data_IF_804269137214
#
_entry.id   IF_804269137214
#
_cell.length_a   1.000
_cell.length_b   1.000
_cell.length_c   1.000
_cell.angle_alpha   90.00
_cell.angle_beta   90.00
_cell.angle_gamma   90.00
#
_symmetry.space_group_name_H-M   'P 1'
#
loop_
_entity.id
_entity.type
_entity.pdbx_description
1 polymer ?
#
# COMPACT_ATOMS: atom_id res chain seq x y z
N UNK A 1 -12.28 4.55 -23.23
CA UNK A 1 -12.88 3.86 -21.83
C UNK A 1 -11.74 3.74 -20.94
N UNK A 2 -11.46 4.64 -19.60
CA UNK A 2 -11.11 3.43 -18.62
C UNK A 2 -10.77 2.76 -17.93
N UNK A 3 -10.22 1.84 -17.54
CA UNK A 3 -10.12 0.61 -16.68
C UNK A 3 -9.72 0.60 -15.77
N UNK A 4 -10.55 0.17 -14.92
CA UNK A 4 -10.02 -0.19 -13.51
C UNK A 4 -10.14 -1.53 -13.25
N UNK A 5 -9.24 -2.50 -12.08
CA UNK A 5 -9.13 -3.73 -11.58
C UNK A 5 -9.63 -3.33 -10.29
N UNK A 6 -10.82 -3.45 -9.97
CA UNK A 6 -11.09 -3.79 -8.09
C UNK A 6 -10.83 -5.38 -7.94
N UNK A 7 -9.83 -4.94 -7.16
CA UNK A 7 -9.02 -6.45 -6.18
C UNK A 7 -9.01 -6.75 -4.59
N UNK A 8 -9.48 -7.60 -4.20
CA UNK A 8 -9.83 -8.21 -2.74
C UNK A 8 -9.33 -9.50 -2.41
N UNK A 9 -9.29 -10.39 -1.20
CA UNK A 9 -8.66 -10.99 -0.89
C UNK A 9 -9.64 -12.21 -0.83
N UNK A 10 -10.65 -12.07 -0.51
CA UNK A 10 -12.31 -12.80 -0.40
C UNK A 10 -12.85 -12.34 -1.71
N UNK A 11 -13.33 -13.49 -2.89
CA UNK A 11 -14.25 -12.81 -3.84
C UNK A 11 -15.47 -12.78 -3.39
N UNK A 12 -16.03 -13.13 -2.54
CA UNK A 12 -17.56 -12.69 -2.23
C UNK A 12 -17.67 -11.43 -2.26
N UNK A 13 -16.95 -11.57 -1.07
CA UNK A 13 -17.21 -9.51 -1.18
C UNK A 13 -16.77 -8.58 -1.71
N UNK A 14 -15.87 -9.39 -2.59
CA UNK A 14 -15.38 -7.89 -3.46
C UNK A 14 -16.16 -8.45 -4.87
N UNK A 15 -17.01 -9.03 -5.53
CA UNK A 15 -17.86 -8.93 -6.60
C UNK A 15 -19.00 -8.03 -5.75
N UNK A 16 -19.91 -8.69 -4.54
CA UNK A 16 -21.08 -7.59 -3.67
C UNK A 16 -20.40 -6.24 -3.67
N UNK A 17 -19.16 -5.85 -3.66
CA UNK A 17 -18.73 -4.85 -3.57
C UNK A 17 -18.20 -3.77 -5.11
N UNK A 18 -18.35 -4.36 -5.91
CA UNK A 18 -18.68 -4.38 -7.04
C UNK A 18 -19.74 -3.84 -8.02
N UNK A 19 -20.91 -4.87 -7.34
CA UNK A 19 -22.31 -4.58 -7.62
C UNK A 19 -23.07 -3.48 -6.83
N UNK A 20 -22.42 -3.20 -5.90
CA UNK A 20 -22.75 -2.08 -4.82
C UNK A 20 -22.25 -0.92 -5.72
N UNK A 21 -21.40 -0.96 -6.27
CA UNK A 21 -20.68 0.39 -6.93
C UNK A 21 -21.12 0.65 -8.53
N UNK A 22 -21.63 -0.98 -8.81
CA UNK A 22 -22.22 -0.20 -10.18
C UNK A 22 -23.45 0.31 -10.15
N UNK A 23 -24.30 -0.22 -9.49
CA UNK A 23 -25.56 0.38 -8.89
C UNK A 23 -25.54 1.57 -8.41
N UNK A 24 -24.63 2.08 -7.44
CA UNK A 24 -24.21 3.27 -7.47
C UNK A 24 -24.21 4.15 -8.38
N UNK A 25 -23.18 4.08 -9.30
CA UNK A 25 -22.98 5.10 -10.41
C UNK A 25 -23.60 4.91 -11.38
N UNK A 26 -24.70 4.05 -11.68
CA UNK A 26 -25.33 3.90 -12.62
C UNK A 26 -25.19 4.29 -14.16
N UNK A 27 -25.80 4.67 -14.42
CA UNK A 27 -25.38 5.84 -16.29
C UNK A 27 -24.19 6.62 -15.99
N UNK A 28 -23.69 6.94 -15.02
CA UNK A 28 -22.52 7.72 -14.46
C UNK A 28 -21.19 7.16 -14.41
N UNK A 29 -21.37 6.30 -14.90
CA UNK A 29 -20.40 5.00 -14.77
C UNK A 29 -19.34 5.36 -16.51
N UNK A 30 -18.18 5.92 -16.70
CA UNK A 30 -17.18 6.03 -17.49
C UNK A 30 -15.98 5.48 -17.41
N UNK A 31 -16.03 4.37 -16.89
CA UNK A 31 -14.97 3.12 -16.73
C UNK A 31 -15.43 2.37 -16.84
N UNK A 32 -15.07 1.23 -17.29
CA UNK A 32 -14.92 -0.31 -16.48
C UNK A 32 -14.42 -0.55 -15.65
N UNK A 33 -15.11 -0.68 -14.83
CA UNK A 33 -14.65 -1.66 -13.45
C UNK A 33 -14.23 -3.34 -13.36
N UNK A 34 -13.70 -4.31 -13.16
CA UNK A 34 -13.53 -5.44 -13.09
C UNK A 34 -13.27 -5.99 -12.02
N UNK A 35 -13.58 -7.03 -11.19
CA UNK A 35 -13.10 -7.53 -10.34
C UNK A 35 -11.94 -9.02 -10.46
N UNK A 36 -10.92 -8.88 -9.55
CA UNK A 36 -10.13 -9.62 -9.97
C UNK A 36 -9.55 -10.02 -8.21
N UNK A 37 -9.64 -11.47 -7.66
CA UNK A 37 -9.19 -11.95 -6.51
C UNK A 37 -7.37 -11.36 -6.63
N UNK A 38 -7.47 -10.70 -5.22
CA UNK A 38 -5.65 -10.83 -4.85
C UNK A 38 -5.69 -11.06 -3.39
N UNK A 39 -4.67 -12.12 -3.06
CA UNK A 39 -4.48 -11.49 -1.80
C UNK A 39 -2.74 -10.96 -1.77
N UNK A 40 -2.59 -10.13 -1.24
CA UNK A 40 -1.18 -9.39 -1.61
C UNK A 40 0.17 -10.21 -0.24
N UNK A 41 -0.81 -11.21 0.52
CA UNK A 41 0.35 -11.99 0.99
C UNK A 41 0.84 -13.20 0.69
N UNK A 42 -0.16 -13.48 -0.37
CA UNK A 42 0.15 -14.53 -1.37
C UNK A 42 0.79 -14.48 -2.73
N UNK A 43 2.35 -14.61 -2.60
CA UNK A 43 3.25 -14.27 -3.84
C UNK A 43 2.62 -14.95 -5.18
N UNK A 44 2.01 -16.08 -4.67
CA UNK A 44 1.34 -16.76 -6.11
C UNK A 44 -0.05 -16.04 -6.89
N UNK A 45 -0.50 -15.32 -5.79
CA UNK A 45 -1.67 -14.88 -6.14
C UNK A 45 -1.55 -13.44 -6.61
N UNK A 46 -0.41 -12.60 -6.10
CA UNK A 46 0.03 -11.38 -7.28
C UNK A 46 0.68 -11.44 -8.39
N UNK A 47 1.51 -12.97 -8.36
CA UNK A 47 2.13 -13.67 -9.50
C UNK A 47 0.49 -13.47 -10.97
N UNK A 48 -0.40 -14.27 -10.47
CA UNK A 48 -1.59 -14.71 -11.23
C UNK A 48 -2.48 -12.83 -11.89
N UNK A 49 -2.21 -12.16 -10.81
CA UNK A 49 -2.82 -11.36 -11.41
C UNK A 49 -1.84 -10.67 -11.88
N UNK A 50 -0.22 -10.17 -11.78
CA UNK A 50 0.76 -9.51 -12.67
C UNK A 50 0.74 -10.41 -14.21
N UNK A 51 0.36 -11.60 -14.24
CA UNK A 51 0.34 -12.19 -15.87
C UNK A 51 -1.05 -11.64 -16.35
N UNK A 52 -2.41 -11.84 -15.77
CA UNK A 52 -3.44 -11.57 -16.02
C UNK A 52 -3.31 -9.98 -16.96
N UNK A 53 -2.86 -9.04 -16.15
CA UNK A 53 -2.36 -7.51 -16.41
C UNK A 53 -1.17 -7.88 -17.70
N UNK A 54 -0.35 -8.13 -17.97
CA UNK A 54 0.89 -8.37 -18.36
C UNK A 54 0.74 -7.73 -19.63
N UNK A 55 -0.04 -8.48 -20.89
CA UNK A 55 -0.70 -7.85 -22.26
C UNK A 55 -1.50 -6.41 -22.18
N UNK A 56 -1.99 -6.35 -20.88
CA UNK A 56 -2.90 -4.57 -20.61
C UNK A 56 -1.80 -3.81 -20.60
N UNK A 57 -1.20 -3.75 -19.30
CA UNK A 57 -0.03 -2.71 -18.94
C UNK A 57 -0.27 -2.42 -17.96
N UNK A 58 0.42 -1.38 -17.18
CA UNK A 58 -0.33 -0.75 -15.72
C UNK A 58 -0.17 1.04 -15.91
N UNK A 59 -0.94 1.89 -15.50
CA UNK A 59 -1.00 3.04 -15.45
C UNK A 59 -0.55 3.67 -14.32
N UNK A 60 -1.47 3.33 -13.33
CA UNK A 60 -1.86 3.62 -12.00
C UNK A 60 -2.09 2.52 -10.83
N UNK A 61 -0.86 1.87 -9.91
CA UNK A 61 -0.66 1.06 -8.60
C UNK A 61 -1.74 1.48 -7.74
N UNK A 62 -2.30 1.33 -7.42
CA UNK A 62 -2.86 1.70 -5.66
C UNK A 62 -2.51 0.96 -4.57
N UNK A 63 -1.81 1.36 -3.85
CA UNK A 63 -1.48 0.54 -3.10
C UNK A 63 -2.20 0.70 -0.99
N UNK A 64 -3.60 0.41 -1.50
CA UNK A 64 -4.89 0.56 -0.90
C UNK A 64 -4.83 -0.99 0.53
N UNK A 65 -4.35 -1.90 0.17
CA UNK A 65 -4.70 -3.06 0.78
C UNK A 65 -3.70 -2.78 2.40
N UNK A 66 -4.96 -2.74 3.99
CA UNK A 66 -3.87 -2.79 4.52
C UNK A 66 -4.64 -3.57 5.95
N UNK A 67 -3.85 -3.64 7.36
CA UNK A 67 -4.44 -4.31 8.17
C UNK A 67 -4.20 -3.81 9.43
N UNK A 68 -5.16 -3.85 10.63
CA UNK A 68 -4.16 -3.52 11.87
C UNK A 68 -5.42 -4.11 12.67
N UNK A 69 -4.83 -4.18 13.56
CA UNK A 69 -5.84 -5.02 15.16
C UNK A 69 -6.71 -3.84 15.70
N UNK A 70 -7.47 -4.59 16.03
CA UNK A 70 -8.48 -3.09 17.52
C UNK A 70 -7.93 -3.01 18.06
N UNK A 71 -7.96 -1.65 18.70
CA UNK A 71 -7.31 -1.07 19.80
C UNK A 71 -7.21 -2.08 21.34
N UNK A 72 -8.38 -2.92 21.59
CA UNK A 72 -8.49 -4.10 22.17
C UNK A 72 -8.46 -5.13 21.99
N UNK A 73 -7.57 -5.58 20.88
CA UNK A 73 -7.02 -6.69 20.50
C UNK A 73 -6.16 -7.26 22.00
N UNK A 74 -6.10 -8.81 22.45
CA UNK A 74 -5.77 -9.11 23.76
C UNK A 74 -4.29 -10.28 23.25
N UNK A 75 -3.95 -10.10 21.27
CA UNK A 75 -2.71 -10.67 21.03
C UNK A 75 -1.63 -9.58 21.44
N UNK A 76 -0.53 -11.03 21.60
CA UNK A 76 0.71 -9.95 22.31
C UNK A 76 1.04 -8.92 21.15
N UNK A 77 1.85 -8.21 21.51
CA UNK A 77 2.38 -6.65 20.54
C UNK A 77 2.99 -7.66 19.70
N UNK A 78 4.01 -8.20 20.09
CA UNK A 78 4.75 -8.98 18.66
C UNK A 78 4.20 -9.82 17.45
N UNK A 79 2.94 -10.43 18.21
CA UNK A 79 1.96 -11.43 17.11
C UNK A 79 1.55 -9.74 16.15
N UNK A 80 0.70 -8.79 16.91
CA UNK A 80 0.07 -8.06 16.23
C UNK A 80 1.12 -7.36 15.29
N UNK A 81 2.34 -6.88 15.42
CA UNK A 81 3.57 -6.62 14.70
C UNK A 81 3.93 -7.45 13.94
N UNK A 82 4.32 -8.77 13.84
CA UNK A 82 4.23 -9.37 12.91
C UNK A 82 3.57 -9.75 11.53
N UNK A 83 1.95 -9.85 12.25
CA UNK A 83 0.97 -9.78 11.38
C UNK A 83 0.70 -8.38 10.61
N UNK A 84 0.98 -7.53 11.00
CA UNK A 84 0.46 -6.29 10.45
C UNK A 84 1.48 -5.80 9.76
N UNK A 85 2.92 -6.08 9.86
CA UNK A 85 4.27 -6.12 9.00
C UNK A 85 4.17 -7.16 7.81
N UNK A 86 3.40 -8.06 7.90
CA UNK A 86 3.05 -9.25 6.95
C UNK A 86 2.49 -8.57 6.04
N UNK A 87 1.03 -7.85 6.51
CA UNK A 87 0.25 -7.29 5.09
C UNK A 87 0.67 -5.81 5.00
N UNK A 88 0.86 -5.02 5.44
CA UNK A 88 1.27 -3.37 5.25
C UNK A 88 2.80 -3.05 4.20
N UNK A 89 3.53 -4.25 4.88
CA UNK A 89 4.94 -3.88 4.15
C UNK A 89 5.28 -5.36 2.98
N UNK A 90 5.37 -6.19 4.17
CA UNK A 90 5.87 -7.40 2.74
C UNK A 90 4.92 -7.62 1.67
N UNK A 91 3.47 -7.88 2.35
CA UNK A 91 2.26 -7.71 0.85
C UNK A 91 2.34 -6.63 0.18
N UNK A 92 2.40 -5.53 0.62
CA UNK A 92 2.46 -4.35 -0.43
C UNK A 92 3.72 -4.55 -0.77
N UNK A 93 4.98 -5.10 -0.80
CA UNK A 93 6.32 -5.19 -1.69
C UNK A 93 6.11 -6.10 -2.88
N UNK A 94 5.68 -7.27 -2.19
CA UNK A 94 5.21 -8.87 -3.01
C UNK A 94 4.57 -8.07 -4.35
N UNK A 95 3.07 -7.08 -4.08
CA UNK A 95 2.66 -6.83 -5.55
C UNK A 95 3.33 -5.93 -6.15
N UNK A 96 4.28 -4.95 -5.29
CA UNK A 96 4.84 -4.15 -6.33
C UNK A 96 5.74 -4.90 -6.72
N UNK A 97 6.47 -5.86 -6.94
CA UNK A 97 7.72 -6.22 -7.00
C UNK A 97 6.95 -7.11 -8.67
N UNK A 98 5.60 -7.40 -8.35
CA UNK A 98 4.95 -8.54 -9.53
C UNK A 98 4.75 -7.10 -10.52
N UNK A 99 4.10 -6.09 -10.13
CA UNK A 99 2.98 -5.16 -11.15
C UNK A 99 4.54 -3.80 -11.47
N UNK A 100 5.10 -3.39 -10.66
CA UNK A 100 6.13 -2.10 -11.35
C UNK A 100 6.87 -2.48 -12.88
N UNK A 101 7.37 -4.24 -13.00
CA UNK A 101 7.52 -4.39 -14.01
C UNK A 101 7.03 -3.91 -15.72
N UNK A 102 5.24 -4.17 -15.22
CA UNK A 102 4.42 -3.53 -16.05
C UNK A 102 3.69 -2.56 -16.45
N UNK A 103 3.91 -1.32 -15.57
CA UNK A 103 4.59 0.02 -15.71
C UNK A 103 4.34 0.93 -17.30
N UNK A 104 4.01 1.21 -17.71
CA UNK A 104 4.14 1.35 -19.28
C UNK A 104 5.12 2.88 -19.44
N UNK A 105 6.16 2.65 -20.04
CA UNK A 105 6.62 3.75 -20.15
C UNK A 105 6.41 5.03 -20.96
N UNK A 106 6.01 6.03 -20.25
CA UNK A 106 5.82 7.59 -21.53
C UNK A 106 3.55 7.91 -20.69
N UNK A 107 3.42 7.78 -19.85
CA UNK A 107 2.21 8.35 -19.45
C UNK A 107 0.52 8.58 -20.06
N UNK A 108 0.19 8.23 -20.17
CA UNK A 108 -1.85 8.85 -20.89
C UNK A 108 -1.46 9.43 -19.31
N UNK A 109 -1.93 10.83 -19.07
CA UNK A 109 -2.55 11.64 -18.65
C UNK A 109 -4.16 10.67 -17.42
N UNK A 110 -3.61 10.71 -16.54
CA UNK A 110 -4.81 10.39 -15.39
C UNK A 110 -4.62 11.76 -14.28
N UNK A 111 -5.79 12.18 -13.82
CA UNK A 111 -5.79 12.82 -12.85
C UNK A 111 -6.61 11.76 -11.48
N UNK A 112 -5.39 12.08 -10.07
CA UNK A 112 -6.16 11.19 -9.41
C UNK A 112 -6.64 12.34 -7.98
N UNK A 113 -7.92 11.63 -7.96
CA UNK A 113 -8.59 12.23 -6.43
C UNK A 113 -8.66 11.56 -5.54
N UNK A 114 -7.67 12.24 -4.42
CA UNK A 114 -7.48 11.76 -3.13
C UNK A 114 -8.46 11.43 -2.13
N UNK A 115 -9.10 11.09 -1.22
CA UNK A 115 -9.87 11.24 0.31
C UNK A 115 -9.88 11.98 0.69
N UNK A 116 -8.83 12.98 0.90
CA UNK A 116 -9.01 14.51 1.49
C UNK A 116 -8.85 15.72 0.13
N UNK A 117 -9.67 15.65 -0.90
CA UNK A 117 -10.24 16.84 -1.69
C UNK A 117 -9.00 17.72 -1.98
N UNK A 118 -7.05 17.32 -2.15
CA UNK A 118 -6.11 18.11 -2.55
C UNK A 118 -6.14 18.27 -4.17
N UNK A 119 -6.29 18.83 -4.46
CA UNK A 119 -5.65 19.03 -5.81
C UNK A 119 -4.33 20.05 -6.25
N UNK A 120 -3.40 19.11 -6.33
CA UNK A 120 -2.61 20.21 -6.98
C UNK A 120 -2.31 20.58 -8.09
N UNK A 121 -2.33 22.16 -8.06
CA UNK A 121 -1.67 22.57 -9.68
C UNK A 121 -0.36 23.10 -10.00
N UNK A 122 -0.31 22.37 -11.27
CA UNK A 122 1.00 22.17 -11.55
C UNK A 122 1.64 20.74 -11.56
N UNK A 123 0.71 19.90 -11.36
CA UNK A 123 1.84 18.41 -11.18
C UNK A 123 1.43 17.77 -12.41
N UNK A 124 2.34 18.00 -14.12
CA UNK A 124 2.61 17.17 -14.49
C UNK A 124 3.35 15.76 -14.87
N UNK A 125 2.69 14.80 -13.57
CA UNK A 125 3.47 13.99 -13.76
C UNK A 125 2.73 12.80 -13.88
N UNK A 126 3.82 12.06 -14.50
CA UNK A 126 3.44 10.24 -14.69
C UNK A 126 3.21 9.52 -13.34
N UNK A 127 2.14 10.17 -12.12
CA UNK A 127 2.20 9.57 -11.01
C UNK A 127 1.75 7.90 -11.50
N UNK A 128 2.35 6.72 -11.54
CA UNK A 128 2.44 5.52 -11.08
C UNK A 128 1.77 4.45 -10.10
N UNK A 129 2.31 5.41 -8.91
CA UNK A 129 2.36 4.57 -7.55
C UNK A 129 1.66 5.41 -6.52
N UNK A 130 0.61 5.11 -6.31
CA UNK A 130 -0.21 5.84 -5.22
C UNK A 130 -0.21 4.39 -3.80
N UNK A 131 0.37 4.87 -2.60
CA UNK A 131 0.51 4.07 -1.63
C UNK A 131 -0.07 4.80 -0.46
N UNK A 132 -1.29 4.34 0.08
CA UNK A 132 -2.25 4.59 1.30
C UNK A 132 -1.49 4.15 2.70
N UNK A 133 -1.38 4.85 3.47
CA UNK A 133 -1.33 4.39 5.08
C UNK A 133 -1.72 5.24 5.67
N UNK A 134 -1.77 4.85 7.04
CA UNK A 134 -2.47 5.22 8.83
C UNK A 134 -1.39 6.81 8.80
N UNK A 135 -1.91 7.58 9.61
CA UNK A 135 -1.66 8.36 10.53
C UNK A 135 -0.54 8.20 10.89
N UNK A 136 -0.76 7.07 11.41
CA UNK A 136 0.09 6.21 12.83
C UNK A 136 1.68 6.20 11.91
N UNK A 137 1.91 6.20 10.37
CA UNK A 137 3.20 5.85 9.48
C UNK A 137 3.85 7.03 8.98
N UNK A 138 3.36 8.33 9.73
CA UNK A 138 3.95 9.33 9.40
C UNK A 138 5.70 9.07 9.91
N UNK A 139 6.42 9.87 9.62
CA UNK A 139 7.75 9.81 9.62
C UNK A 139 7.99 11.49 9.43
N UNK A 140 8.15 11.85 10.39
CA UNK A 140 8.83 13.08 10.48
C UNK A 140 8.90 13.74 11.79
N UNK A 141 9.81 14.94 11.70
CA UNK A 141 10.24 15.26 13.20
C UNK A 141 8.73 16.27 14.23
N UNK A 142 7.91 16.49 12.86
CA UNK A 142 6.95 17.40 13.38
C UNK A 142 5.96 16.92 14.59
N UNK A 143 5.50 15.22 13.98
CA UNK A 143 4.99 14.20 14.84
C UNK A 143 5.64 14.00 15.81
N UNK A 144 7.15 13.41 16.23
CA UNK A 144 8.04 13.10 16.90
C UNK A 144 7.28 11.60 17.69
N UNK A 145 6.70 10.87 16.85
CA UNK A 145 6.85 9.38 17.25
C UNK A 145 7.46 8.86 16.91
N UNK A 146 8.71 8.83 15.48
CA UNK A 146 10.27 8.49 15.71
C UNK A 146 11.42 9.29 16.16
N UNK A 147 11.74 8.42 16.90
CA UNK A 147 13.58 9.35 17.01
C UNK A 147 14.20 10.19 15.63
N UNK A 148 14.80 10.77 15.58
CA UNK A 148 15.35 12.32 14.54
C UNK A 148 16.63 11.34 14.05
N UNK A 149 17.23 10.06 14.41
CA UNK A 149 18.24 9.18 14.05
C UNK A 149 17.14 8.55 12.78
N UNK A 150 15.93 7.95 13.51
CA UNK A 150 15.28 7.22 12.58
C UNK A 150 14.92 8.20 11.12
N UNK A 151 14.34 8.81 11.76
CA UNK A 151 13.52 10.31 10.75
C UNK A 151 14.89 10.45 9.40
N UNK A 152 16.19 10.74 10.06
CA UNK A 152 17.07 11.15 9.14
C UNK A 152 17.58 9.81 8.32
N UNK A 153 17.83 8.74 8.61
CA UNK A 153 17.72 7.24 7.91
C UNK A 153 17.41 7.50 6.83
N UNK A 154 16.29 8.57 6.61
CA UNK A 154 15.19 8.16 5.19
C UNK A 154 15.09 9.51 4.40
N UNK A 155 15.88 10.70 4.93
CA UNK A 155 15.88 11.91 4.50
C UNK A 155 16.67 11.85 3.25
N UNK A 156 17.29 10.72 2.88
CA UNK A 156 18.33 11.01 1.61
C UNK A 156 17.89 9.70 0.59
N UNK A 157 16.44 10.24 -0.23
CA UNK A 157 16.26 9.09 -0.93
C UNK A 157 17.17 8.67 -1.89
N UNK A 158 18.21 9.42 -2.45
CA UNK A 158 18.90 8.89 -3.25
C UNK A 158 19.49 7.77 -2.74
N UNK A 159 20.05 7.74 -1.76
CA UNK A 159 21.12 6.21 -1.32
C UNK A 159 20.21 5.47 -0.54
N UNK A 160 18.73 5.55 -0.58
CA UNK A 160 18.10 4.67 0.31
C UNK A 160 17.91 3.46 -0.85
N UNK A 161 17.86 2.22 -0.15
CA UNK A 161 17.74 0.94 -0.58
C UNK A 161 16.78 0.25 -0.13
N UNK A 162 16.22 -0.56 -0.65
CA UNK A 162 14.94 -1.47 -0.54
C UNK A 162 15.58 -2.21 1.24
N UNK A 163 16.89 -3.04 1.13
CA UNK A 163 17.31 -3.48 2.32
C UNK A 163 17.38 -2.60 3.60
N UNK A 164 17.11 -1.40 3.41
CA UNK A 164 17.72 -0.39 4.15
C UNK A 164 16.25 -0.40 4.99
N UNK A 165 14.92 -0.54 4.01
CA UNK A 165 13.55 -0.36 4.62
C UNK A 165 13.02 -1.85 5.32
N UNK A 166 13.66 -3.20 5.16
CA UNK A 166 13.97 -4.39 5.05
C UNK A 166 14.55 -4.52 6.64
N UNK A 167 15.65 -4.05 6.73
CA UNK A 167 16.09 -4.04 8.18
C UNK A 167 15.42 -2.93 8.86
N UNK A 168 15.15 -2.02 8.82
CA UNK A 168 14.13 -0.97 9.95
C UNK A 168 12.65 -2.25 10.54
N UNK A 169 12.08 -2.90 9.19
CA UNK A 169 11.02 -3.32 9.65
C UNK A 169 11.32 -4.38 10.57
N UNK A 170 12.96 -5.14 10.29
CA UNK A 170 13.21 -6.27 11.08
C UNK A 170 13.89 -5.59 12.67
N UNK A 171 14.42 -4.52 12.44
CA UNK A 171 14.83 -4.11 14.43
C UNK A 171 13.61 -3.90 14.72
N UNK A 172 12.20 -3.14 13.85
CA UNK A 172 11.19 -3.31 14.64
C UNK A 172 10.74 -3.94 15.54
N UNK A 173 10.09 -5.15 14.58
CA UNK A 173 10.07 -6.61 14.77
C UNK A 173 10.36 -6.98 15.95
N UNK A 174 12.04 -7.08 15.76
CA UNK A 174 12.59 -7.66 17.26
C UNK A 174 12.82 -6.75 18.24
N UNK A 175 12.39 -5.34 18.54
CA UNK A 175 12.34 -4.84 19.42
C UNK A 175 10.81 -4.72 20.05
N UNK A 176 10.00 -4.95 19.50
CA UNK A 176 8.42 -5.24 19.99
C UNK A 176 8.50 -6.69 20.71
N UNK A 177 8.99 -7.77 20.34
CA UNK A 177 9.21 -8.79 20.99
C UNK A 177 9.85 -8.72 22.32
N UNK A 178 10.87 -7.81 22.22
CA UNK A 178 11.54 -7.26 23.64
C UNK A 178 11.25 -6.03 24.40
N UNK A 179 10.05 -5.45 23.69
CA UNK A 179 9.43 -4.78 24.44
C UNK A 179 9.90 -3.14 24.74
N UNK A 180 11.31 -3.72 24.01
CA UNK A 180 12.24 -2.24 23.93
C UNK A 180 11.96 -1.27 22.63
N UNK A 181 10.97 -1.35 22.15
CA UNK A 181 10.68 -0.55 20.35
C UNK A 181 10.92 0.85 20.78
N UNK A 182 10.70 1.65 22.27
CA UNK A 182 10.96 3.22 22.16
C UNK A 182 12.40 3.46 22.47
N UNK A 183 12.88 2.14 23.13
CA UNK A 183 14.35 2.48 22.91
C UNK A 183 15.18 2.31 22.00
N UNK A 184 14.93 1.95 21.14
CA UNK A 184 14.97 2.15 19.32
C UNK A 184 14.53 3.37 18.58
N UNK A 185 13.85 4.29 19.20
CA UNK A 185 13.43 5.67 18.31
C UNK A 185 11.98 5.43 17.96
N UNK A 186 11.25 3.91 17.87
CA UNK A 186 9.98 4.08 17.70
C UNK A 186 8.93 4.47 18.38
N UNK A 187 7.79 4.20 17.80
CA UNK A 187 6.55 4.98 18.46
C UNK A 187 6.23 4.14 19.41
N UNK A 188 5.85 4.21 20.20
CA UNK A 188 5.14 3.36 21.80
C UNK A 188 3.58 2.95 21.32
#
# INVERSE_FOLDING_TARGET
MGLVWLVARNPTLGVAALLDLEKELGDKKKTKVIFHQLDITDENSCQKLAQHLKEKGLDVLINNAGFAFKQNATEHASIQADITIGVNYYGTKNICNALIPLIRKGGSQFEIVLSLGWKIPGLNCAIRIVNVCSQGGIMNEAYAKYSKELVDRFRNISALKASDIDQFVEEYKKLVKEDRRKEGGYPG
#
